data_IF_853733553221
#
_entry.id   IF_853733553221
#
_cell.length_a   1.000
_cell.length_b   1.000
_cell.length_c   1.000
_cell.angle_alpha   90.00
_cell.angle_beta   90.00
_cell.angle_gamma   90.00
#
_symmetry.space_group_name_H-M   'P 1'
#
loop_
_entity.id
_entity.type
_entity.pdbx_description
1 polymer ?
#
# COMPACT_ATOMS: atom_id res chain seq x y z
N UNK A 1 29.65 17.10 -16.65
CA UNK A 1 29.61 18.33 -17.42
C UNK A 1 29.03 18.17 -18.74
N UNK A 2 30.22 17.55 -19.45
CA UNK A 2 30.30 17.43 -21.15
C UNK A 2 29.16 16.80 -21.50
N UNK A 3 28.30 15.57 -20.98
CA UNK A 3 28.07 15.10 -21.17
C UNK A 3 26.48 15.33 -21.84
N UNK A 4 26.01 16.69 -21.37
CA UNK A 4 25.06 17.54 -21.82
C UNK A 4 25.02 17.87 -23.06
N UNK A 5 26.03 18.22 -23.32
CA UNK A 5 26.05 18.56 -24.74
C UNK A 5 25.55 17.85 -25.74
N UNK A 6 26.17 16.67 -25.15
CA UNK A 6 25.89 14.94 -26.30
C UNK A 6 24.32 15.10 -26.69
N UNK A 7 23.73 14.47 -25.44
CA UNK A 7 22.55 14.74 -25.01
C UNK A 7 21.49 15.73 -25.96
N UNK A 8 21.97 17.10 -25.60
CA UNK A 8 21.09 17.72 -26.19
C UNK A 8 21.46 17.48 -27.72
N UNK A 9 22.33 17.08 -28.17
CA UNK A 9 22.21 17.23 -29.97
C UNK A 9 21.40 16.07 -30.19
N UNK A 10 21.19 14.63 -29.09
CA UNK A 10 20.22 13.95 -29.66
C UNK A 10 19.10 14.03 -29.09
N UNK A 11 18.57 15.14 -28.28
CA UNK A 11 17.48 15.19 -28.48
C UNK A 11 17.03 16.61 -29.23
N UNK A 12 17.88 17.05 -29.69
CA UNK A 12 17.12 17.96 -30.94
C UNK A 12 17.04 17.47 -32.42
N UNK A 13 18.00 16.24 -32.96
CA UNK A 13 17.84 15.18 -33.63
C UNK A 13 16.15 14.50 -33.63
N UNK A 14 16.16 13.71 -32.41
CA UNK A 14 14.53 13.54 -32.65
C UNK A 14 13.29 14.36 -33.00
N UNK A 15 13.30 16.24 -32.49
CA UNK A 15 12.00 16.54 -33.20
C UNK A 15 12.43 17.29 -34.32
N UNK A 16 14.31 17.50 -34.67
CA UNK A 16 14.43 17.97 -36.15
C UNK A 16 15.53 17.27 -37.10
N UNK A 17 16.15 17.57 -38.16
CA UNK A 17 17.43 17.73 -39.04
C UNK A 17 18.45 18.80 -37.74
N UNK A 18 19.90 18.23 -37.55
CA UNK A 18 20.57 18.90 -37.14
C UNK A 18 20.82 20.02 -37.88
N UNK A 19 21.27 21.35 -37.51
CA UNK A 19 21.94 22.23 -38.92
C UNK A 19 23.48 21.54 -38.90
N UNK A 20 24.22 22.54 -40.17
CA UNK A 20 25.51 22.50 -40.32
C UNK A 20 26.18 22.71 -39.06
N UNK A 21 26.06 23.92 -37.99
CA UNK A 21 26.66 24.31 -37.34
C UNK A 21 26.82 23.02 -35.89
N UNK A 22 25.82 22.56 -35.81
CA UNK A 22 25.47 21.73 -34.72
C UNK A 22 25.92 19.91 -34.85
N UNK A 23 26.22 19.87 -36.52
CA UNK A 23 26.99 18.64 -37.15
C UNK A 23 28.16 18.72 -36.79
N UNK A 24 28.67 19.76 -37.31
CA UNK A 24 30.44 19.96 -36.60
C UNK A 24 30.58 19.92 -35.83
N UNK A 25 29.51 20.12 -34.49
CA UNK A 25 29.99 20.24 -33.09
C UNK A 25 29.74 18.73 -32.29
N UNK A 26 28.55 17.88 -33.05
CA UNK A 26 28.43 16.56 -33.18
C UNK A 26 30.24 15.66 -33.88
N UNK A 27 30.09 16.38 -34.77
CA UNK A 27 31.76 15.73 -34.91
C UNK A 27 33.28 15.93 -34.12
N UNK A 28 33.06 17.06 -33.65
CA UNK A 28 34.45 17.72 -33.01
C UNK A 28 34.03 16.49 -31.85
N UNK A 29 33.20 16.25 -31.32
CA UNK A 29 32.63 15.72 -29.80
C UNK A 29 32.99 14.26 -30.04
N UNK A 30 32.42 13.42 -30.99
CA UNK A 30 32.96 12.32 -31.89
C UNK A 30 34.22 11.81 -31.89
N UNK A 31 34.86 12.88 -32.69
CA UNK A 31 36.03 12.63 -32.24
C UNK A 31 37.03 13.15 -31.08
N UNK A 32 36.46 13.67 -30.34
CA UNK A 32 37.11 13.62 -28.90
C UNK A 32 37.13 12.44 -28.40
N UNK A 33 35.68 11.80 -28.11
CA UNK A 33 35.14 10.68 -27.39
C UNK A 33 34.95 9.59 -28.35
N UNK A 34 35.65 8.59 -29.45
CA UNK A 34 35.08 7.56 -29.81
C UNK A 34 34.23 7.03 -29.47
N UNK A 35 34.16 6.19 -28.05
CA UNK A 35 33.02 5.28 -27.30
C UNK A 35 31.78 5.57 -27.85
N UNK A 36 31.44 6.65 -28.20
CA UNK A 36 30.01 7.64 -28.13
C UNK A 36 29.29 7.08 -29.87
N UNK A 37 30.93 7.13 -30.89
CA UNK A 37 29.86 6.77 -32.14
C UNK A 37 29.16 5.63 -32.45
N UNK A 38 29.29 5.02 -31.24
CA UNK A 38 28.39 3.32 -31.62
C UNK A 38 27.11 3.97 -31.02
N UNK A 39 26.95 4.25 -30.30
CA UNK A 39 25.84 5.08 -29.52
C UNK A 39 25.02 5.60 -30.39
N UNK A 40 25.48 6.99 -31.10
CA UNK A 40 25.44 8.06 -31.97
C UNK A 40 24.85 7.24 -33.44
N UNK A 41 25.78 5.86 -33.70
CA UNK A 41 25.49 5.06 -34.99
C UNK A 41 23.67 4.42 -34.46
N UNK A 42 23.59 3.62 -33.10
CA UNK A 42 22.92 2.97 -32.92
C UNK A 42 21.35 4.09 -32.89
N UNK A 43 21.41 5.29 -32.56
CA UNK A 43 20.21 6.15 -32.66
C UNK A 43 20.39 6.45 -34.10
N UNK A 44 21.24 6.03 -34.88
CA UNK A 44 20.89 6.88 -36.23
C UNK A 44 20.15 6.28 -37.08
N UNK A 45 20.44 5.05 -36.84
CA UNK A 45 19.69 3.78 -37.48
C UNK A 45 18.20 3.64 -36.94
N UNK A 46 18.21 3.40 -35.35
CA UNK A 46 16.61 3.39 -34.77
C UNK A 46 16.14 4.59 -35.59
N UNK A 47 16.33 5.95 -35.73
CA UNK A 47 15.55 7.13 -35.68
C UNK A 47 15.03 6.59 -37.24
N UNK A 48 16.23 6.06 -38.40
CA UNK A 48 15.64 6.13 -39.48
C UNK A 48 14.80 4.77 -40.07
N UNK A 49 14.62 3.66 -38.81
CA UNK A 49 14.26 2.63 -38.95
C UNK A 49 12.24 3.09 -38.51
N UNK A 50 12.69 3.98 -37.46
CA UNK A 50 11.08 4.41 -37.10
C UNK A 50 10.59 5.16 -37.74
N UNK A 51 11.06 5.70 -38.77
CA UNK A 51 10.32 6.74 -39.76
C UNK A 51 10.05 6.02 -40.80
N UNK A 52 10.45 4.70 -41.01
CA UNK A 52 10.27 3.77 -42.16
C UNK A 52 8.44 3.17 -41.32
N UNK A 53 8.54 2.88 -40.45
CA UNK A 53 6.92 2.85 -39.73
C UNK A 53 6.22 3.29 -40.42
N UNK A 54 4.83 2.75 -41.29
CA UNK A 54 3.83 3.75 -41.96
C UNK A 54 3.18 4.06 -40.10
N UNK A 55 2.77 5.35 -40.26
CA UNK A 55 1.72 5.98 -39.09
C UNK A 55 0.41 5.16 -39.53
N UNK A 56 -0.23 4.34 -38.49
CA UNK A 56 -1.50 4.30 -38.49
C UNK A 56 -2.76 4.31 -38.44
N UNK A 57 -3.20 4.72 -39.72
CA UNK A 57 -4.43 5.41 -39.34
C UNK A 57 -5.61 5.71 -37.91
N UNK A 58 -5.53 6.69 -37.96
CA UNK A 58 -6.15 6.61 -36.71
C UNK A 58 -7.71 6.52 -36.79
N UNK A 59 -8.22 5.64 -36.20
CA UNK A 59 -9.81 5.41 -35.92
C UNK A 59 -10.89 6.41 -35.82
N UNK A 60 -12.10 6.65 -36.21
CA UNK A 60 -12.74 7.80 -36.64
C UNK A 60 -13.44 7.89 -34.91
N UNK A 61 -13.66 6.75 -33.95
CA UNK A 61 -14.10 6.92 -32.91
C UNK A 61 -13.01 6.62 -31.96
N UNK A 62 -11.89 6.95 -32.07
CA UNK A 62 -10.72 6.97 -31.07
C UNK A 62 -11.45 7.94 -30.12
N UNK A 63 -11.34 9.42 -29.99
CA UNK A 63 -11.74 10.30 -28.79
C UNK A 63 -13.36 9.58 -27.87
N UNK A 64 -14.20 8.84 -28.95
CA UNK A 64 -15.48 8.09 -28.49
C UNK A 64 -14.78 6.90 -27.37
N UNK A 65 -14.13 6.23 -27.17
CA UNK A 65 -13.23 5.21 -27.14
C UNK A 65 -12.68 5.61 -25.92
N UNK A 66 -12.06 6.65 -26.04
CA UNK A 66 -11.07 7.17 -24.94
C UNK A 66 -11.91 7.68 -23.65
N UNK A 67 -12.93 8.32 -24.19
CA UNK A 67 -14.26 9.11 -23.46
C UNK A 67 -15.00 7.56 -22.50
N UNK A 68 -15.00 6.67 -23.42
CA UNK A 68 -15.84 5.67 -22.47
C UNK A 68 -14.87 4.99 -21.28
N UNK A 69 -13.41 4.63 -21.65
CA UNK A 69 -12.86 4.23 -20.82
C UNK A 69 -12.03 4.95 -19.70
N UNK A 70 -12.18 6.55 -19.67
CA UNK A 70 -12.17 7.04 -18.49
C UNK A 70 -13.53 7.42 -17.72
N UNK A 71 -14.66 6.75 -18.20
CA UNK A 71 -15.89 6.94 -17.76
C UNK A 71 -15.78 6.04 -17.19
N UNK A 72 -15.14 4.52 -17.55
CA UNK A 72 -15.56 3.04 -17.23
C UNK A 72 -14.55 3.23 -16.06
N UNK A 73 -13.17 3.68 -15.69
CA UNK A 73 -12.16 3.78 -14.43
C UNK A 73 -13.53 4.44 -13.75
N UNK A 74 -13.75 6.10 -13.92
CA UNK A 74 -14.46 6.69 -12.52
C UNK A 74 -15.87 6.09 -12.03
N UNK A 75 -16.47 5.33 -13.16
CA UNK A 75 -17.78 4.57 -12.82
C UNK A 75 -17.51 3.38 -11.69
N UNK A 76 -16.29 2.17 -11.35
CA UNK A 76 -15.67 1.83 -11.32
C UNK A 76 -16.04 1.64 -9.34
N UNK A 77 -16.83 1.18 -8.66
CA UNK A 77 -17.10 1.93 -7.41
C UNK A 77 -15.94 1.27 -6.65
N UNK A 78 -15.06 1.58 -5.61
CA UNK A 78 -14.17 1.24 -5.39
C UNK A 78 -14.34 -0.58 -4.36
N UNK A 79 -13.60 -1.39 -4.89
CA UNK A 79 -14.26 -2.57 -4.80
C UNK A 79 -14.22 -2.88 -3.05
N UNK A 80 -13.45 -1.86 -2.14
CA UNK A 80 -13.76 -2.07 -0.35
C UNK A 80 -15.84 -1.90 -0.17
N UNK A 81 -16.39 -1.27 -1.12
CA UNK A 81 -17.44 -1.52 -0.14
C UNK A 81 -18.59 -1.86 -0.21
N UNK A 82 -18.03 -3.42 -1.27
CA UNK A 82 -19.16 -4.42 -1.35
C UNK A 82 -18.79 -5.68 -0.75
N UNK A 83 -17.55 -5.87 -0.49
CA UNK A 83 -17.17 -6.74 0.32
C UNK A 83 -17.33 -7.09 2.11
N UNK A 84 -17.81 -5.43 2.68
CA UNK A 84 -17.97 -5.69 3.89
C UNK A 84 -19.47 -5.70 4.28
N UNK A 85 -20.04 -5.08 3.44
CA UNK A 85 -21.92 -5.78 3.22
C UNK A 85 -22.17 -6.92 3.24
N UNK A 86 -21.03 -7.86 1.80
CA UNK A 86 -21.74 -9.22 2.34
C UNK A 86 -21.23 -10.14 3.20
N UNK A 87 -19.79 -9.36 3.96
CA UNK A 87 -19.47 -10.70 4.67
C UNK A 87 -20.29 -10.81 5.79
N UNK A 88 -21.13 -9.31 6.35
CA UNK A 88 -21.96 -9.12 7.20
C UNK A 88 -23.26 -9.56 7.67
N UNK A 89 -23.51 -9.89 6.09
CA UNK A 89 -24.59 -10.78 5.85
C UNK A 89 -24.62 -12.34 5.76
N UNK A 90 -24.03 -12.72 6.41
CA UNK A 90 -23.41 -14.19 6.31
C UNK A 90 -23.97 -14.89 7.64
N UNK A 91 -25.70 -15.29 7.24
CA UNK A 91 -26.10 -15.59 8.76
C UNK A 91 -25.69 -16.48 9.93
N UNK A 92 -24.69 -17.15 9.10
CA UNK A 92 -24.12 -18.72 9.74
C UNK A 92 -23.20 -17.92 11.19
N UNK A 93 -22.56 -16.85 11.02
CA UNK A 93 -21.89 -16.45 12.44
C UNK A 93 -22.71 -16.22 13.21
N UNK A 94 -23.59 -15.37 12.84
CA UNK A 94 -24.21 -14.95 13.61
C UNK A 94 -24.82 -15.58 14.41
N UNK A 95 -25.36 -16.96 13.90
CA UNK A 95 -26.25 -18.29 14.66
C UNK A 95 -24.85 -18.77 15.71
N UNK A 96 -23.79 -18.91 15.02
CA UNK A 96 -22.77 -19.67 15.47
C UNK A 96 -22.12 -19.03 17.43
N UNK A 97 -22.17 -17.21 16.67
CA UNK A 97 -21.98 -16.19 17.81
C UNK A 97 -22.91 -16.25 19.25
N UNK A 98 -24.23 -16.56 18.58
CA UNK A 98 -25.31 -16.42 19.44
C UNK A 98 -25.14 -17.40 20.54
N UNK A 99 -25.02 -18.58 19.67
CA UNK A 99 -25.01 -19.83 19.98
C UNK A 99 -23.79 -20.06 21.73
N UNK A 100 -22.71 -19.35 20.92
CA UNK A 100 -21.54 -19.25 22.05
C UNK A 100 -21.77 -18.73 23.01
N UNK A 101 -22.57 -17.08 23.08
CA UNK A 101 -22.75 -16.27 23.85
C UNK A 101 -24.10 -16.96 24.93
N UNK A 102 -24.63 -17.79 24.34
CA UNK A 102 -25.45 -18.70 25.04
C UNK A 102 -25.22 -19.66 25.99
N UNK A 103 -24.10 -20.60 25.36
CA UNK A 103 -23.13 -21.39 26.55
C UNK A 103 -22.22 -20.86 27.64
N UNK A 104 -21.73 -19.61 27.30
CA UNK A 104 -20.73 -19.10 27.59
C UNK A 104 -21.43 -18.43 28.86
N UNK A 105 -22.50 -17.70 28.71
CA UNK A 105 -24.18 -17.49 29.85
C UNK A 105 -24.10 -18.68 30.67
N UNK A 106 -24.72 -19.65 30.50
CA UNK A 106 -25.23 -20.50 30.91
C UNK A 106 -24.02 -21.51 31.72
N UNK A 107 -22.92 -21.29 31.81
CA UNK A 107 -21.52 -21.48 32.55
C UNK A 107 -21.33 -20.68 33.33
N UNK A 108 -21.23 -19.41 33.33
CA UNK A 108 -21.12 -18.48 34.20
C UNK A 108 -22.50 -18.34 35.40
N UNK A 109 -23.17 -18.84 34.86
CA UNK A 109 -24.64 -19.05 35.87
C UNK A 109 -24.89 -20.77 36.57
N UNK A 110 -24.07 -21.36 35.87
CA UNK A 110 -23.88 -22.56 37.19
C UNK A 110 -22.85 -22.70 38.02
N UNK A 111 -21.83 -22.16 37.03
CA UNK A 111 -20.08 -21.63 38.32
C UNK A 111 -21.17 -20.74 39.44
N UNK A 112 -21.73 -19.75 38.95
CA UNK A 112 -21.93 -18.78 40.11
C UNK A 112 -22.67 -19.54 41.52
N UNK A 113 -23.40 -20.72 40.98
CA UNK A 113 -24.40 -21.50 41.43
C UNK A 113 -23.44 -22.41 42.35
N UNK A 114 -22.25 -22.78 41.79
CA UNK A 114 -21.77 -23.30 42.38
C UNK A 114 -20.59 -22.92 43.41
N UNK A 115 -20.14 -21.85 43.20
CA UNK A 115 -19.50 -21.07 43.66
C UNK A 115 -20.26 -20.42 44.88
N UNK A 116 -21.36 -20.57 44.98
CA UNK A 116 -22.41 -20.15 46.03
C UNK A 116 -22.41 -21.21 47.29
N UNK A 117 -21.92 -22.58 47.26
CA UNK A 117 -21.53 -23.63 47.81
C UNK A 117 -20.44 -23.19 48.81
N UNK A 118 -20.17 -22.91 50.36
CA UNK A 118 -18.72 -22.23 50.46
C UNK A 118 -18.03 -23.55 51.10
N UNK A 119 -18.80 -24.54 51.36
CA UNK A 119 -17.58 -25.91 51.45
C UNK A 119 -17.11 -26.67 50.50
N UNK A 120 -17.24 -25.79 48.90
CA UNK A 120 -16.01 -25.79 48.47
C UNK A 120 -14.97 -25.46 47.80
N UNK A 121 -15.42 -23.97 47.90
CA UNK A 121 -14.50 -22.81 48.02
C UNK A 121 -12.86 -23.10 48.98
N UNK A 122 -13.15 -23.64 50.22
CA UNK A 122 -12.71 -23.52 51.14
C UNK A 122 -11.28 -24.73 50.69
N UNK A 123 -11.58 -26.00 49.80
CA UNK A 123 -10.69 -26.83 49.84
C UNK A 123 -10.08 -26.61 48.45
N UNK A 124 -10.80 -25.55 47.57
CA UNK A 124 -10.36 -25.24 46.13
C UNK A 124 -9.02 -24.12 46.89
N UNK A 125 -9.14 -23.38 47.59
CA UNK A 125 -8.32 -21.96 48.41
C UNK A 125 -6.80 -22.71 49.00
N UNK A 126 -7.43 -23.85 50.09
CA UNK A 126 -6.18 -24.18 50.22
C UNK A 126 -5.29 -25.52 49.12
N UNK A 127 -5.51 -25.61 48.40
CA UNK A 127 -4.96 -26.77 46.89
C UNK A 127 -4.46 -25.74 45.92
N UNK A 128 -4.90 -24.06 45.96
CA UNK A 128 -4.65 -22.91 45.05
C UNK A 128 -3.43 -22.18 46.11
N UNK A 129 -3.64 -22.18 47.14
CA UNK A 129 -2.31 -21.64 47.94
C UNK A 129 -1.38 -22.01 48.32
N UNK A 130 -1.35 -23.69 47.95
CA UNK A 130 -0.04 -24.51 47.88
C UNK A 130 0.88 -24.35 46.74
N UNK A 131 -0.20 -23.49 45.45
CA UNK A 131 0.59 -23.49 44.16
C UNK A 131 1.06 -22.32 43.90
N UNK A 132 0.31 -21.46 44.21
CA UNK A 132 0.38 -19.58 43.92
C UNK A 132 1.60 -19.17 44.62
N UNK A 133 2.79 -19.16 44.12
CA UNK A 133 3.47 -17.87 44.06
C UNK A 133 2.98 -17.27 43.81
N UNK A 134 3.07 -15.41 44.57
CA UNK A 134 2.67 -14.33 44.17
C UNK A 134 3.46 -13.48 43.75
N UNK A 135 2.91 -13.26 42.32
CA UNK A 135 3.77 -12.65 41.31
C UNK A 135 4.62 -11.70 41.81
N UNK A 136 5.64 -10.93 41.45
CA UNK A 136 6.75 -9.42 42.00
C UNK A 136 6.02 -8.74 41.33
N UNK A 137 5.83 -7.94 42.21
CA UNK A 137 5.42 -6.57 42.12
C UNK A 137 6.04 -6.00 40.52
N UNK A 138 7.46 -6.11 40.49
CA UNK A 138 8.09 -5.91 39.40
C UNK A 138 7.62 -6.18 38.02
N UNK A 139 6.08 -7.34 37.95
CA UNK A 139 5.77 -7.76 36.74
C UNK A 139 4.54 -6.89 36.88
N UNK A 140 4.16 -6.38 37.70
CA UNK A 140 2.97 -5.50 37.39
C UNK A 140 2.86 -3.93 37.03
N UNK A 141 4.02 -3.83 36.99
CA UNK A 141 4.85 -2.50 36.60
C UNK A 141 4.54 -2.26 35.27
N UNK A 142 5.53 -3.05 34.32
CA UNK A 142 5.23 -3.38 32.82
C UNK A 142 3.74 -3.39 32.19
N UNK A 143 2.72 -4.18 32.50
CA UNK A 143 1.49 -4.04 32.40
C UNK A 143 0.74 -2.87 32.51
N UNK A 144 1.03 -2.11 33.49
CA UNK A 144 0.79 -0.84 33.58
C UNK A 144 1.14 0.32 32.87
N UNK A 145 2.61 0.21 31.95
CA UNK A 145 3.18 0.82 31.35
C UNK A 145 2.33 0.35 29.86
N UNK A 146 2.01 -0.83 29.75
CA UNK A 146 1.83 -1.16 28.37
C UNK A 146 0.39 -0.90 27.86
N UNK A 147 -0.71 -0.39 29.40
CA UNK A 147 -1.41 0.00 29.30
C UNK A 147 -1.61 1.42 29.23
N UNK A 148 -0.95 2.31 29.00
CA UNK A 148 -0.76 3.56 29.61
C UNK A 148 -0.64 3.67 27.71
N UNK A 149 0.08 3.27 27.10
CA UNK A 149 0.57 3.32 25.51
C UNK A 149 -0.37 3.13 24.87
N UNK A 150 -1.28 2.08 24.97
CA UNK A 150 -2.57 2.03 23.99
C UNK A 150 -3.60 2.69 24.32
N UNK A 151 -3.65 4.06 25.40
CA UNK A 151 -4.43 5.16 25.82
C UNK A 151 -4.16 6.21 25.33
N UNK A 152 -2.63 6.34 24.73
CA UNK A 152 -2.37 7.16 23.61
C UNK A 152 -3.15 7.74 22.78
N UNK A 153 -4.11 8.79 23.02
CA UNK A 153 -4.75 8.94 21.54
C UNK A 153 -3.91 9.42 20.15
N UNK A 154 -4.31 9.02 18.77
CA UNK A 154 -3.57 9.70 17.72
C UNK A 154 -3.44 11.10 17.80
N UNK A 155 -2.73 11.74 17.40
CA UNK A 155 -1.82 13.17 17.44
C UNK A 155 -2.80 13.83 16.47
N UNK A 156 -3.53 14.35 16.62
CA UNK A 156 -5.15 14.58 15.93
C UNK A 156 -4.17 16.19 15.27
N UNK A 157 -2.74 17.30 15.57
CA UNK A 157 -3.08 18.28 15.29
C UNK A 157 -1.77 17.82 14.28
N UNK A 158 -0.48 16.48 14.24
CA UNK A 158 -0.02 15.79 13.25
C UNK A 158 -0.94 15.56 12.24
N UNK A 159 -1.93 15.13 12.35
CA UNK A 159 -2.93 14.43 11.05
C UNK A 159 -3.33 16.18 10.25
N UNK A 160 -3.73 17.06 11.18
CA UNK A 160 -4.42 18.37 10.45
C UNK A 160 -2.82 18.98 10.10
N UNK A 161 -1.64 19.12 10.32
CA UNK A 161 -0.81 19.49 9.75
C UNK A 161 0.06 18.91 7.96
N UNK A 162 -0.49 17.14 8.19
CA UNK A 162 -0.35 16.48 7.14
C UNK A 162 -1.41 16.84 6.21
N UNK A 163 -2.40 16.91 6.61
CA UNK A 163 -4.00 17.99 5.46
C UNK A 163 -3.54 18.93 4.65
N UNK A 164 -2.83 19.69 5.15
CA UNK A 164 -2.11 21.00 4.80
C UNK A 164 -1.24 21.01 4.56
N UNK A 165 -0.70 20.02 3.72
CA UNK A 165 0.55 20.01 2.69
C UNK A 165 0.13 19.66 1.44
N UNK A 166 -1.24 18.81 1.75
CA UNK A 166 -1.55 18.51 -0.25
C UNK A 166 -2.19 19.48 -0.51
#
# INVERSE_FOLDING_TARGET
>A
MNDAMFEDLLALRHKRPLTPDEQARLESWLAAHPSDRARWTEETRLSAALRRLTEPPVPSNFMARVWQDIEAVERKPSAAETGWRTWLRWPSLAQQFALAVLLLTAVVVVQGRRARSPGQVARSIEQVATFARVPSVELLKDFEAISRLNQSAADVELLAALEQLR
#
